data_IF_412913601345
#
_entry.id   IF_412913601345
#
_cell.length_a   1.000
_cell.length_b   1.000
_cell.length_c   1.000
_cell.angle_alpha   90.00
_cell.angle_beta   90.00
_cell.angle_gamma   90.00
#
_symmetry.space_group_name_H-M   'P 1'
#
loop_
_entity.id
_entity.type
_entity.pdbx_description
1 polymer ?
#
# COMPACT_ATOMS: atom_id res chain seq x y z
N UNK A 1 -16.99 -11.74 -8.26
CA UNK A 1 -18.53 -13.12 -8.23
C UNK A 1 -17.51 -13.89 -7.35
N UNK A 2 -16.05 -14.14 -6.87
CA UNK A 2 -15.10 -14.95 -6.34
C UNK A 2 -15.32 -14.02 -4.81
N UNK A 3 -15.49 -12.93 -4.55
CA UNK A 3 -15.31 -11.82 -3.49
C UNK A 3 -16.66 -12.20 -2.59
N UNK A 4 -17.44 -12.17 -3.60
CA UNK A 4 -18.85 -12.17 -3.25
C UNK A 4 -19.42 -13.55 -2.32
N UNK A 5 -19.06 -15.06 -2.91
CA UNK A 5 -18.76 -16.37 -2.29
C UNK A 5 -18.18 -16.07 -1.30
N UNK A 6 -16.98 -15.86 -1.18
CA UNK A 6 -15.88 -16.31 -0.33
C UNK A 6 -16.52 -15.68 1.17
N UNK A 7 -17.32 -14.28 1.09
CA UNK A 7 -18.16 -13.44 2.21
C UNK A 7 -18.78 -14.15 2.33
N UNK A 8 -19.98 -14.69 1.99
CA UNK A 8 -20.92 -15.27 2.29
C UNK A 8 -20.68 -16.35 3.02
N UNK A 9 -19.75 -17.25 1.82
CA UNK A 9 -19.43 -18.71 3.05
C UNK A 9 -18.99 -18.53 4.33
N UNK A 10 -17.75 -17.52 4.01
CA UNK A 10 -17.00 -17.52 5.42
C UNK A 10 -17.51 -16.83 6.82
N UNK A 11 -18.08 -15.40 6.47
CA UNK A 11 -18.22 -14.62 7.50
C UNK A 11 -19.75 -14.07 6.89
N UNK A 12 -20.59 -14.92 6.45
CA UNK A 12 -21.92 -14.41 6.41
C UNK A 12 -22.41 -13.44 6.34
N UNK A 13 -21.97 -13.21 4.97
CA UNK A 13 -21.89 -11.44 4.91
C UNK A 13 -22.52 -11.62 3.62
N UNK A 14 -23.70 -10.52 2.72
CA UNK A 14 -24.34 -10.56 1.67
C UNK A 14 -23.26 -9.16 1.10
N UNK A 15 -22.81 -9.12 0.05
CA UNK A 15 -22.40 -8.09 -0.79
C UNK A 15 -23.16 -7.84 -2.22
N UNK A 16 -23.46 -6.55 -2.42
CA UNK A 16 -24.02 -6.26 -3.38
C UNK A 16 -22.96 -6.23 -4.65
N UNK A 17 -23.26 -6.87 -6.01
CA UNK A 17 -22.20 -6.39 -6.75
C UNK A 17 -23.15 -5.07 -7.60
N UNK A 18 -22.12 -3.93 -8.13
CA UNK A 18 -22.72 -2.58 -8.62
C UNK A 18 -21.74 -2.58 -9.83
N UNK A 19 -22.58 -2.40 -11.14
CA UNK A 19 -21.81 -2.08 -11.92
C UNK A 19 -21.98 -0.68 -11.90
N UNK A 20 -20.92 0.07 -13.13
CA UNK A 20 -21.19 1.73 -13.48
C UNK A 20 -22.59 2.43 -13.22
N UNK A 21 -23.02 1.88 -14.12
CA UNK A 21 -24.51 2.85 -13.56
C UNK A 21 -25.12 3.08 -12.35
N UNK A 22 -25.37 1.52 -12.07
CA UNK A 22 -25.89 1.59 -10.51
C UNK A 22 -25.41 1.70 -9.55
N UNK A 23 -24.00 2.32 -9.58
CA UNK A 23 -22.57 2.90 -8.79
C UNK A 23 -22.91 4.33 -8.73
N UNK A 24 -23.39 4.76 -9.92
CA UNK A 24 -23.39 6.23 -10.40
C UNK A 24 -24.69 6.40 -9.97
N UNK A 25 -25.94 5.82 -9.68
CA UNK A 25 -27.22 5.82 -8.59
C UNK A 25 -27.13 5.82 -7.54
N UNK A 26 -26.15 5.08 -7.14
CA UNK A 26 -26.29 4.37 -5.48
C UNK A 26 -25.22 6.30 -4.74
N UNK A 27 -24.47 6.21 -5.77
CA UNK A 27 -23.60 7.57 -4.90
C UNK A 27 -24.73 8.79 -5.04
N UNK A 28 -25.92 8.93 -5.99
CA UNK A 28 -26.31 10.25 -5.90
C UNK A 28 -27.58 10.09 -5.17
N UNK A 29 -27.93 8.71 -4.73
CA UNK A 29 -28.94 8.56 -3.63
C UNK A 29 -28.65 9.12 -2.58
N UNK A 30 -26.75 8.98 -2.41
CA UNK A 30 -26.93 8.27 -0.86
C UNK A 30 -26.78 9.98 -0.49
N UNK A 31 -26.73 11.02 -1.55
CA UNK A 31 -26.37 11.94 -1.27
C UNK A 31 -27.90 12.73 -0.68
N UNK A 32 -28.66 12.64 -1.37
CA UNK A 32 -30.65 12.38 -0.66
C UNK A 32 -30.51 11.96 0.45
N UNK A 33 -30.19 10.92 0.86
CA UNK A 33 -30.85 10.09 1.77
C UNK A 33 -29.60 9.68 3.08
N UNK A 34 -28.79 10.29 3.12
CA UNK A 34 -27.75 9.89 3.97
C UNK A 34 -27.83 10.05 5.67
N UNK A 35 -28.76 11.03 5.98
CA UNK A 35 -28.90 10.96 7.22
C UNK A 35 -29.83 9.34 7.78
N UNK A 36 -30.19 8.26 6.95
CA UNK A 36 -30.73 7.15 7.46
C UNK A 36 -29.98 6.05 7.34
N UNK A 37 -29.92 5.18 8.50
CA UNK A 37 -29.02 3.99 8.88
C UNK A 37 -29.37 2.62 7.87
N UNK A 38 -30.65 3.11 7.27
CA UNK A 38 -30.65 2.25 6.09
C UNK A 38 -30.03 2.11 4.94
N UNK A 39 -29.20 3.01 4.51
CA UNK A 39 -28.02 3.31 3.88
C UNK A 39 -26.60 2.72 3.83
N UNK A 40 -26.30 2.04 4.54
CA UNK A 40 -25.31 1.46 5.08
C UNK A 40 -25.17 0.04 4.06
N UNK A 41 -24.46 0.25 3.07
CA UNK A 41 -24.61 -1.18 2.10
C UNK A 41 -22.78 -1.68 1.85
N UNK A 42 -22.92 -2.90 1.91
CA UNK A 42 -21.50 -3.75 1.28
C UNK A 42 -21.76 -4.01 -0.11
N UNK A 43 -21.02 -3.60 -0.87
CA UNK A 43 -20.84 -3.13 -2.12
C UNK A 43 -19.18 -3.89 -2.84
N UNK A 44 -19.17 -4.51 -3.61
CA UNK A 44 -18.50 -4.82 -4.39
C UNK A 44 -17.81 -3.95 -5.93
N UNK A 45 -17.47 -3.23 -6.05
CA UNK A 45 -17.26 -2.53 -7.57
C UNK A 45 -15.88 -3.16 -8.51
N UNK A 46 -15.72 -2.81 -9.52
CA UNK A 46 -14.78 -2.97 -10.27
C UNK A 46 -13.77 -1.83 -10.55
N UNK A 47 -12.61 -2.03 -10.74
CA UNK A 47 -11.87 -0.99 -10.61
C UNK A 47 -12.33 0.14 -12.21
N UNK A 48 -12.62 -0.78 -13.24
CA UNK A 48 -13.13 -0.06 -14.47
C UNK A 48 -14.66 0.63 -13.96
N UNK A 49 -15.62 0.19 -12.84
CA UNK A 49 -16.32 0.79 -12.85
C UNK A 49 -16.07 2.04 -12.37
N UNK A 50 -14.61 1.99 -11.12
CA UNK A 50 -14.08 3.19 -10.24
C UNK A 50 -13.50 4.34 -11.05
N UNK A 51 -12.83 3.80 -12.43
CA UNK A 51 -12.28 4.89 -13.30
C UNK A 51 -12.96 5.97 -14.39
N UNK A 52 -14.50 5.36 -14.16
CA UNK A 52 -15.57 6.07 -15.18
C UNK A 52 -15.51 7.76 -14.49
N UNK A 53 -15.24 8.78 -15.23
CA UNK A 53 -14.89 10.01 -14.81
C UNK A 53 -16.15 10.48 -14.31
N UNK A 54 -17.48 9.99 -14.41
CA UNK A 54 -18.58 11.09 -13.80
C UNK A 54 -18.93 10.18 -12.00
N UNK A 55 -18.07 8.98 -11.99
CA UNK A 55 -17.89 8.27 -10.67
C UNK A 55 -16.86 8.87 -9.98
N UNK A 56 -15.54 9.39 -10.43
CA UNK A 56 -14.62 10.15 -9.81
C UNK A 56 -15.31 11.40 -9.47
N UNK A 57 -15.86 12.04 -10.12
CA UNK A 57 -16.38 13.59 -10.12
C UNK A 57 -17.60 13.13 -8.89
N UNK A 58 -18.23 12.11 -9.02
CA UNK A 58 -19.38 12.00 -7.94
C UNK A 58 -18.91 11.44 -6.54
N UNK A 59 -17.71 10.81 -6.17
CA UNK A 59 -17.51 10.48 -5.31
C UNK A 59 -16.05 11.92 -4.63
N UNK A 60 -15.83 12.69 -5.70
CA UNK A 60 -15.51 13.74 -4.96
C UNK A 60 -15.98 14.84 -4.37
N UNK A 61 -17.20 14.87 -5.04
CA UNK A 61 -18.19 16.20 -4.44
C UNK A 61 -19.61 15.54 -3.58
N UNK A 62 -19.26 13.96 -2.93
CA UNK A 62 -20.41 13.62 -2.21
C UNK A 62 -19.51 13.83 -0.80
N UNK A 63 -20.91 13.44 0.18
CA UNK A 63 -20.59 14.01 1.59
C UNK A 63 -20.30 12.63 1.73
N UNK A 64 -20.11 11.05 1.13
CA UNK A 64 -19.89 9.72 1.28
C UNK A 64 -18.88 9.47 2.45
N UNK A 65 -19.19 8.38 3.15
CA UNK A 65 -17.59 7.90 3.86
C UNK A 65 -18.05 6.56 3.55
N UNK A 66 -16.73 5.80 3.72
CA UNK A 66 -16.13 4.29 3.54
C UNK A 66 -15.87 4.05 5.34
N UNK A 67 -16.82 2.88 5.50
CA UNK A 67 -16.13 2.42 7.71
C UNK A 67 -14.94 1.91 6.65
N UNK A 68 -14.98 0.68 5.76
CA UNK A 68 -13.81 0.02 5.57
C UNK A 68 -13.96 -0.74 4.23
N UNK A 69 -12.79 -0.34 3.58
CA UNK A 69 -12.50 -0.17 2.07
C UNK A 69 -11.69 -1.87 1.97
N UNK A 70 -12.09 -2.71 0.89
CA UNK A 70 -10.70 -3.17 0.48
C UNK A 70 -10.70 -3.51 -0.89
N UNK A 71 -9.32 -2.95 -1.12
CA UNK A 71 -8.58 -3.01 -2.71
C UNK A 71 -7.51 -4.45 -2.89
N UNK A 72 -8.44 -5.11 -3.49
CA UNK A 72 -8.31 -6.34 -4.24
C UNK A 72 -6.63 -6.28 -5.25
N UNK A 73 -6.04 -6.78 -5.47
CA UNK A 73 -4.60 -6.53 -6.35
C UNK A 73 -4.07 -5.45 -6.36
N UNK A 74 -3.72 -4.59 -5.51
CA UNK A 74 -3.71 -2.78 -4.78
C UNK A 74 -2.09 -2.78 -6.20
N UNK A 75 -1.55 -3.87 -5.89
CA UNK A 75 -0.53 -3.23 -7.45
C UNK A 75 -0.78 -2.78 -8.68
N UNK A 76 -2.08 -2.59 -9.11
CA UNK A 76 -2.58 -1.95 -10.00
C UNK A 76 -2.42 -0.28 -9.96
N UNK A 77 -2.40 0.00 -8.67
CA UNK A 77 -2.25 1.47 -8.49
C UNK A 77 -0.96 1.88 -8.26
N UNK A 78 0.15 1.03 -8.51
CA UNK A 78 1.79 1.64 -8.91
C UNK A 78 2.30 2.67 -9.79
N UNK A 79 1.16 2.92 -10.67
CA UNK A 79 1.79 3.98 -11.76
C UNK A 79 0.57 5.38 -11.16
N UNK A 80 1.20 6.68 -11.03
CA UNK A 80 0.48 7.77 -10.37
C UNK A 80 -0.10 8.48 -11.14
N UNK A 81 0.27 8.35 -12.76
CA UNK A 81 -0.12 9.23 -13.86
C UNK A 81 -0.94 7.90 -13.94
N UNK A 82 -1.82 7.09 -13.99
CA UNK A 82 -2.89 6.31 -13.82
C UNK A 82 -4.39 6.69 -13.62
N UNK A 83 -5.39 6.95 -14.60
CA UNK A 83 -6.63 6.87 -14.02
C UNK A 83 -7.22 6.17 -12.89
N UNK A 84 -6.16 5.02 -12.98
CA UNK A 84 -7.10 4.20 -11.81
C UNK A 84 -6.43 4.08 -10.64
N UNK A 85 -5.11 5.02 -10.16
CA UNK A 85 -4.25 5.31 -9.33
C UNK A 85 -5.07 6.40 -8.65
N UNK A 86 -5.65 7.76 -9.83
CA UNK A 86 -6.59 8.73 -9.19
C UNK A 86 -8.22 8.28 -9.10
N UNK A 87 -8.30 7.14 -9.43
CA UNK A 87 -9.73 6.70 -8.72
C UNK A 87 -9.60 5.77 -7.36
N UNK A 88 -8.31 5.29 -6.98
CA UNK A 88 -7.96 4.64 -5.53
C UNK A 88 -7.78 5.72 -4.48
N UNK A 89 -7.25 6.78 -5.06
CA UNK A 89 -7.02 7.85 -4.42
C UNK A 89 -7.66 8.70 -3.93
N UNK A 90 -8.82 8.95 -4.85
CA UNK A 90 -10.35 9.64 -4.55
C UNK A 90 -11.37 8.65 -3.62
N UNK A 91 -11.24 6.98 -3.75
CA UNK A 91 -11.85 6.18 -2.79
C UNK A 91 -11.02 6.11 -1.43
N UNK A 92 -9.96 6.17 -1.81
CA UNK A 92 -9.17 5.97 -0.41
C UNK A 92 -9.33 7.35 0.63
N UNK A 93 -9.58 8.06 0.16
CA UNK A 93 -9.43 9.14 1.04
C UNK A 93 -10.91 9.66 1.73
N UNK A 94 -11.56 9.05 1.53
CA UNK A 94 -12.97 9.32 1.83
C UNK A 94 -13.83 7.72 2.92
N UNK A 95 -12.41 6.52 3.06
CA UNK A 95 -12.74 5.54 4.02
C UNK A 95 -11.73 5.69 5.23
N UNK A 96 -12.45 5.36 6.33
CA UNK A 96 -11.79 5.24 7.75
C UNK A 96 -11.33 4.36 7.91
N UNK A 97 -11.18 3.03 7.28
CA UNK A 97 -10.14 2.20 7.35
C UNK A 97 -9.63 1.58 5.80
N UNK A 98 -8.89 1.78 5.47
CA UNK A 98 -8.09 0.92 4.22
C UNK A 98 -7.51 -0.06 3.98
N UNK A 99 -7.47 -1.11 3.32
CA UNK A 99 -7.22 -2.39 3.01
C UNK A 99 -6.76 -3.30 2.18
N UNK A 100 -5.21 -3.19 1.56
CA UNK A 100 -4.72 -3.51 0.16
C UNK A 100 -4.04 -4.63 0.42
N UNK A 101 -4.75 -5.06 -0.89
CA UNK A 101 -4.26 -6.93 -0.60
C UNK A 101 -3.41 -7.18 -2.11
N UNK A 102 -2.05 -7.71 -2.38
CA UNK A 102 -1.34 -7.62 -3.42
C UNK A 102 -0.49 -8.60 -3.14
N UNK A 103 -0.33 -9.75 -3.79
CA UNK A 103 0.92 -10.73 -3.92
C UNK A 103 2.00 -10.01 -4.41
N UNK A 104 2.42 -9.20 -4.95
CA UNK A 104 3.55 -7.95 -5.68
C UNK A 104 3.97 -6.98 -5.33
N UNK A 105 3.21 -6.32 -4.11
CA UNK A 105 3.99 -5.35 -3.93
C UNK A 105 5.01 -4.13 -4.57
N UNK A 106 5.79 -4.81 -4.52
CA UNK A 106 7.29 -4.38 -5.40
C UNK A 106 7.56 -5.40 -6.65
N UNK A 107 7.39 -4.63 -7.86
CA UNK A 107 7.46 -5.59 -8.80
C UNK A 107 8.65 -4.91 -9.79
N UNK A 108 8.96 -3.92 -9.86
CA UNK A 108 9.45 -2.83 -10.82
C UNK A 108 10.72 -2.06 -10.19
N UNK A 109 10.10 -1.13 -8.93
CA UNK A 109 10.84 -0.56 -8.31
C UNK A 109 10.40 0.01 -7.20
N UNK A 110 11.14 0.82 -6.39
CA UNK A 110 10.85 1.21 -5.12
C UNK A 110 9.68 2.45 -5.00
N UNK A 111 9.48 2.98 -6.34
CA UNK A 111 8.67 3.93 -6.52
C UNK A 111 7.46 3.26 -6.36
N UNK A 112 7.22 2.14 -7.30
CA UNK A 112 5.89 1.32 -7.24
C UNK A 112 5.41 1.43 -5.85
N UNK A 113 6.27 0.62 -5.22
CA UNK A 113 5.78 0.63 -3.55
C UNK A 113 5.16 1.85 -2.68
N UNK A 114 6.20 3.03 -3.44
CA UNK A 114 5.83 4.37 -2.65
C UNK A 114 4.38 4.94 -2.45
N UNK A 115 4.02 4.76 -4.08
CA UNK A 115 2.90 5.06 -4.84
C UNK A 115 1.85 4.52 -4.19
N UNK A 116 1.92 3.15 -4.01
CA UNK A 116 1.55 1.75 -3.27
C UNK A 116 0.97 2.66 -1.65
N UNK A 117 1.64 3.03 -1.19
CA UNK A 117 2.13 3.20 0.48
C UNK A 117 1.25 4.84 0.42
N UNK A 118 1.49 5.62 -0.37
CA UNK A 118 1.46 7.38 -0.41
C UNK A 118 -0.58 6.97 -0.26
N UNK A 119 -1.01 6.19 -1.25
CA UNK A 119 -2.61 6.02 -1.15
C UNK A 119 -3.26 5.43 0.52
N UNK A 120 -2.03 5.01 1.29
CA UNK A 120 -2.94 4.38 2.48
C UNK A 120 -2.95 5.87 3.54
N UNK A 121 -1.42 6.35 3.40
CA UNK A 121 -1.10 7.76 4.53
C UNK A 121 -0.36 8.44 3.61
N UNK A 122 -1.05 9.66 3.06
CA UNK A 122 -0.84 10.27 2.08
C UNK A 122 0.25 11.43 2.94
N UNK A 123 0.18 11.53 4.76
CA UNK A 123 0.79 12.51 5.77
C UNK A 123 2.50 12.15 5.39
N UNK A 124 2.37 10.32 5.85
CA UNK A 124 3.48 10.09 6.19
C UNK A 124 3.93 9.87 4.60
N UNK A 125 3.57 9.34 3.64
CA UNK A 125 4.44 9.03 2.26
C UNK A 125 4.50 9.81 1.39
N UNK A 126 5.11 11.73 1.96
CA UNK A 126 4.56 12.94 0.95
C UNK A 126 6.13 12.97 0.07
N UNK A 127 6.82 12.10 0.97
CA UNK A 127 8.40 12.97 -0.02
C UNK A 127 9.04 11.45 -0.22
N UNK A 128 9.46 11.06 -1.70
CA UNK A 128 10.60 9.63 -1.75
C UNK A 128 11.45 10.12 -1.53
N UNK A 129 11.78 11.05 -0.88
CA UNK A 129 13.64 10.57 -0.46
C UNK A 129 13.39 10.34 0.86
N UNK A 130 12.23 10.59 1.58
CA UNK A 130 12.27 10.35 3.26
C UNK A 130 11.84 9.00 3.00
N UNK A 131 10.90 8.49 2.20
CA UNK A 131 10.57 7.26 1.99
C UNK A 131 11.77 6.18 1.48
N UNK A 132 12.89 6.52 0.64
CA UNK A 132 14.39 5.89 0.77
C UNK A 132 15.18 6.18 1.82
N UNK A 133 15.50 6.79 2.56
CA UNK A 133 15.67 7.31 3.88
C UNK A 133 15.23 6.22 4.59
N UNK A 134 14.01 6.00 4.80
CA UNK A 134 13.21 5.05 5.35
C UNK A 134 13.40 3.48 5.50
N UNK A 135 13.80 3.15 4.40
CA UNK A 135 13.83 1.75 3.53
C UNK A 135 15.72 1.44 3.03
N UNK A 136 16.40 2.36 3.50
CA UNK A 136 17.39 2.46 3.09
C UNK A 136 18.06 1.13 3.87
N UNK A 137 18.04 0.98 5.78
CA UNK A 137 18.55 0.00 6.31
C UNK A 137 18.16 -1.79 5.41
N UNK A 138 16.90 -1.48 5.23
CA UNK A 138 16.76 -3.29 4.48
C UNK A 138 17.80 -3.11 3.39
N UNK A 139 17.70 -2.45 2.53
CA UNK A 139 19.13 -2.42 1.19
C UNK A 139 20.30 -3.09 2.02
N UNK A 140 20.88 -2.20 2.68
CA UNK A 140 22.19 -2.78 3.25
C UNK A 140 22.16 -4.12 4.40
N UNK A 141 20.81 -4.54 4.42
CA UNK A 141 21.19 -5.77 5.00
C UNK A 141 20.74 -7.08 3.94
N UNK A 142 20.09 -6.64 3.43
CA UNK A 142 20.47 -6.97 1.16
C UNK A 142 21.38 -7.11 0.84
N UNK A 143 22.12 -6.42 0.81
CA UNK A 143 23.62 -6.72 0.15
C UNK A 143 24.44 -7.64 1.03
N UNK A 144 24.39 -7.01 2.65
CA UNK A 144 24.89 -8.36 3.40
C UNK A 144 24.39 -9.66 3.16
N UNK A 145 23.35 -10.26 3.06
CA UNK A 145 22.63 -11.25 3.22
C UNK A 145 23.30 -12.34 1.68
N UNK A 146 23.18 -11.45 0.73
CA UNK A 146 23.79 -11.86 -0.25
C UNK A 146 25.05 -11.91 -0.65
N UNK A 147 26.21 -10.73 -0.16
CA UNK A 147 27.33 -11.34 -0.24
C UNK A 147 27.40 -12.91 1.13
N UNK A 148 27.25 -12.94 2.28
CA UNK A 148 27.14 -14.14 2.93
C UNK A 148 26.49 -15.27 2.12
N UNK A 149 25.59 -15.03 1.40
CA UNK A 149 24.63 -16.52 0.57
C UNK A 149 26.11 -16.96 -0.51
N UNK A 150 26.69 -15.78 -1.35
CA UNK A 150 27.55 -16.22 -2.13
C UNK A 150 29.01 -16.58 -1.44
N UNK A 151 28.81 -16.59 -0.21
CA UNK A 151 30.55 -17.20 0.31
C UNK A 151 31.39 -16.25 0.15
N UNK A 152 31.10 -14.84 0.10
CA UNK A 152 31.89 -13.61 0.41
C UNK A 152 32.58 -14.04 1.49
N UNK A 153 33.81 -13.80 1.93
CA UNK A 153 34.56 -13.75 3.49
C UNK A 153 34.42 -12.01 3.77
N UNK A 154 34.33 -11.75 4.97
CA UNK A 154 33.92 -10.81 5.74
C UNK A 154 35.21 -9.61 5.27
N UNK A 155 35.77 -9.75 4.58
CA UNK A 155 36.98 -8.65 3.84
C UNK A 155 35.77 -7.76 3.20
N UNK A 156 35.67 -8.51 2.13
CA UNK A 156 34.53 -8.28 0.77
C UNK A 156 33.76 -7.24 1.34
N UNK A 157 32.59 -8.25 2.66
CA UNK A 157 31.48 -7.95 3.09
C UNK A 157 31.64 -6.45 3.82
N UNK A 158 33.00 -6.28 4.44
CA UNK A 158 33.01 -4.77 4.99
C UNK A 158 33.45 -3.90 3.81
N UNK A 159 33.89 -4.16 2.47
CA UNK A 159 33.95 -3.18 1.42
C UNK A 159 32.64 -2.84 0.87
N UNK A 160 31.57 -3.30 1.17
CA UNK A 160 30.28 -2.89 1.34
C UNK A 160 29.18 -2.08 2.17
N UNK A 161 30.02 -2.26 2.72
CA UNK A 161 29.48 -1.28 3.98
C UNK A 161 30.28 -0.35 4.43
N UNK A 162 29.72 1.04 4.41
CA UNK A 162 30.65 1.94 4.98
C UNK A 162 30.12 2.32 6.00
N UNK A 163 30.79 3.58 7.01
CA UNK A 163 30.53 3.84 8.34
C UNK A 163 28.41 4.38 8.13
N UNK A 164 28.88 5.13 7.21
CA UNK A 164 27.83 5.89 7.12
C UNK A 164 25.99 5.09 7.38
N UNK A 165 26.60 3.64 6.45
CA UNK A 165 25.40 2.57 6.68
C UNK A 165 24.93 2.26 7.90
N UNK A 166 26.08 2.17 8.88
CA UNK A 166 25.77 2.07 10.28
C UNK A 166 24.67 3.12 11.15
N UNK A 167 24.61 3.92 10.31
CA UNK A 167 24.13 5.31 11.30
C UNK A 167 22.65 5.19 10.73
N UNK A 168 22.29 4.53 9.32
CA UNK A 168 21.14 4.49 8.88
C UNK A 168 19.92 3.04 9.21
N UNK A 169 21.76 1.88 9.93
CA UNK A 169 20.58 0.56 10.45
C UNK A 169 20.17 1.04 11.86
N UNK A 170 20.16 2.31 12.54
CA UNK A 170 19.45 2.41 13.67
C UNK A 170 19.97 1.42 14.91
N UNK A 171 20.95 0.65 14.55
CA UNK A 171 21.17 -0.40 15.97
C UNK A 171 21.44 0.35 17.09
N UNK A 172 20.94 -0.42 17.88
CA UNK A 172 21.47 0.09 19.36
C UNK A 172 23.18 0.16 19.43
N UNK A 173 23.53 0.68 20.69
CA UNK A 173 24.73 0.80 21.09
C UNK A 173 25.45 -0.84 21.17
N UNK A 174 24.29 -2.18 22.04
CA UNK A 174 24.81 -3.15 22.01
C UNK A 174 24.97 -4.28 20.66
N UNK A 175 24.44 -3.22 19.97
CA UNK A 175 23.78 -4.42 18.31
C UNK A 175 25.52 -3.71 17.39
N UNK A 176 25.46 -2.26 17.68
CA UNK A 176 26.71 -1.65 16.57
C UNK A 176 28.08 -2.11 17.36
N UNK A 177 28.39 -2.33 18.74
CA UNK A 177 29.39 -3.26 19.26
C UNK A 177 29.78 -4.81 18.68
N UNK A 178 28.61 -5.81 19.01
CA UNK A 178 28.47 -6.65 18.43
C UNK A 178 28.87 -6.87 17.21
N UNK A 179 28.06 -6.08 15.99
CA UNK A 179 28.31 -5.84 14.31
C UNK A 179 29.85 -5.59 14.50
N UNK A 180 30.12 -4.51 15.01
CA UNK A 180 31.36 -4.43 14.58
C UNK A 180 32.40 -5.21 15.30
N UNK A 181 32.21 -5.94 16.38
CA UNK A 181 32.87 -7.05 16.81
C UNK A 181 33.00 -8.32 15.61
N UNK A 182 31.71 -8.70 15.40
CA UNK A 182 31.36 -9.41 14.28
C UNK A 182 32.60 -8.97 12.76
N UNK A 183 32.39 -8.15 12.09
CA UNK A 183 33.16 -7.64 10.98
C UNK A 183 34.27 -7.08 11.48
N UNK A 184 35.29 -6.86 12.49
CA UNK A 184 36.48 -7.05 12.68
C UNK A 184 37.59 -8.65 13.57
N UNK A 185 36.14 -9.50 13.23
CA UNK A 185 36.75 -11.07 13.61
C UNK A 185 37.46 -11.64 12.22
N UNK A 186 38.67 -11.01 12.25
CA UNK A 186 39.86 -12.30 10.79
C UNK A 186 39.82 -13.17 11.51
N UNK A 187 39.34 -13.91 10.26
CA UNK A 187 39.43 -15.76 10.35
C UNK A 187 40.80 -15.96 10.61
#
# INVERSE_FOLDING_TARGET
>A
LKWKTEFLLRFDEDFEILRTPAFKSFLKEYELYSDSKAYRKKIIISYHALRDEDVIELLQKSTITIDFLIMDEAHTFRNESTATFTAAFSIANIAEYVLFLTATPVQNSYVDLFNILSLLDDETFLDFDYFMDLIKPNSIIHKVVAQLKNGSDLENIQKYISDQDFDYLQLTYPQKDIFKTFMERKS
#
